data_IF_690798151735
#
_entry.id   IF_690798151735
#
_cell.length_a   1.000
_cell.length_b   1.000
_cell.length_c   1.000
_cell.angle_alpha   90.00
_cell.angle_beta   90.00
_cell.angle_gamma   90.00
#
_symmetry.space_group_name_H-M   'P 1'
#
loop_
_entity.id
_entity.type
_entity.pdbx_description
1 polymer ?
#
# COMPACT_ATOMS: atom_id res chain seq x y z
N UNK A 1 -58.62 -53.86 -4.10
CA UNK A 1 -58.21 -52.95 -2.83
C UNK A 1 -57.00 -53.06 -2.00
N UNK A 2 -56.13 -52.48 -2.26
CA UNK A 2 -55.02 -52.45 -2.05
C UNK A 2 -54.92 -51.47 -0.66
N UNK A 3 -54.41 -52.00 0.52
CA UNK A 3 -54.62 -51.19 1.98
C UNK A 3 -53.34 -50.28 2.18
N UNK A 4 -53.73 -49.10 2.39
CA UNK A 4 -53.04 -47.71 2.54
C UNK A 4 -52.76 -47.80 4.33
N UNK A 5 -52.40 -48.87 4.47
CA UNK A 5 -52.35 -49.04 6.15
C UNK A 5 -51.18 -48.31 6.69
N UNK A 6 -50.18 -47.91 5.95
CA UNK A 6 -48.98 -46.95 6.12
C UNK A 6 -48.93 -45.27 6.22
N UNK A 7 -49.99 -44.67 5.54
CA UNK A 7 -50.21 -43.38 5.58
C UNK A 7 -49.90 -42.61 6.65
N UNK A 8 -50.10 -42.66 7.98
CA UNK A 8 -49.39 -41.67 8.55
C UNK A 8 -48.39 -41.73 9.54
N UNK A 9 -47.58 -42.70 9.18
CA UNK A 9 -46.06 -42.35 9.42
C UNK A 9 -45.38 -41.87 8.41
N UNK A 10 -45.70 -41.71 7.04
CA UNK A 10 -45.25 -40.50 6.03
C UNK A 10 -45.67 -39.37 6.24
N UNK A 11 -46.79 -39.37 6.69
CA UNK A 11 -47.18 -37.34 6.70
C UNK A 11 -46.25 -36.75 7.92
N UNK A 12 -45.86 -37.82 9.10
CA UNK A 12 -45.16 -37.37 10.38
C UNK A 12 -43.58 -37.20 9.69
N UNK A 13 -43.23 -37.80 8.55
CA UNK A 13 -41.79 -37.05 8.63
C UNK A 13 -41.50 -35.90 7.31
N UNK A 14 -42.48 -35.55 6.84
CA UNK A 14 -42.71 -34.43 6.26
C UNK A 14 -43.03 -33.01 6.98
N UNK A 15 -43.23 -33.42 8.09
CA UNK A 15 -43.61 -32.01 9.18
C UNK A 15 -41.89 -31.44 9.69
N UNK A 16 -41.12 -32.26 9.89
CA UNK A 16 -39.68 -31.78 10.37
C UNK A 16 -39.06 -31.30 9.30
N UNK A 17 -39.45 -31.37 8.11
CA UNK A 17 -38.61 -30.16 7.15
C UNK A 17 -39.60 -29.40 7.51
N UNK A 18 -40.32 -28.78 7.66
CA UNK A 18 -41.26 -27.80 7.19
C UNK A 18 -40.56 -26.68 8.65
N UNK A 19 -39.52 -26.99 9.35
CA UNK A 19 -39.07 -25.94 10.68
C UNK A 19 -37.85 -25.29 10.14
N UNK A 20 -36.87 -25.54 8.74
CA UNK A 20 -35.85 -24.71 8.25
C UNK A 20 -36.51 -23.18 7.56
N UNK A 21 -37.57 -23.02 7.63
CA UNK A 21 -38.09 -21.93 6.82
C UNK A 21 -38.85 -21.15 7.13
N UNK A 22 -38.27 -20.69 9.16
CA UNK A 22 -38.54 -19.95 9.64
C UNK A 22 -37.65 -19.13 10.39
N UNK A 23 -36.41 -18.64 9.70
CA UNK A 23 -35.83 -17.89 9.44
C UNK A 23 -36.46 -16.34 8.91
N UNK A 24 -36.06 -15.45 10.01
CA UNK A 24 -36.62 -14.04 9.27
C UNK A 24 -36.02 -13.82 8.09
N UNK A 25 -37.35 -12.90 7.02
CA UNK A 25 -36.24 -13.00 5.67
C UNK A 25 -35.04 -11.47 5.77
N UNK A 26 -33.83 -12.47 5.63
CA UNK A 26 -32.57 -11.60 5.46
C UNK A 26 -32.40 -10.48 4.73
N UNK A 27 -32.29 -9.60 5.64
CA UNK A 27 -31.76 -8.16 5.31
C UNK A 27 -31.20 -8.30 4.06
N UNK A 28 -30.85 -7.75 2.47
CA UNK A 28 -30.00 -8.06 1.54
C UNK A 28 -29.20 -7.24 1.41
N UNK A 29 -29.04 -6.00 1.95
CA UNK A 29 -28.10 -5.09 1.96
C UNK A 29 -27.64 -4.93 3.21
N UNK A 30 -27.73 -5.51 4.32
CA UNK A 30 -27.41 -6.02 5.70
C UNK A 30 -26.39 -7.34 5.05
N UNK A 31 -26.72 -8.19 4.13
CA UNK A 31 -26.13 -9.07 4.29
C UNK A 31 -25.10 -8.66 3.41
N UNK A 32 -25.22 -8.14 1.88
CA UNK A 32 -23.74 -7.76 1.42
C UNK A 32 -23.08 -6.92 2.23
N UNK A 33 -23.69 -5.74 3.08
CA UNK A 33 -22.73 -5.04 3.85
C UNK A 33 -21.33 -6.37 4.72
N UNK A 34 -22.00 -7.30 5.43
CA UNK A 34 -21.23 -8.19 6.24
C UNK A 34 -20.66 -9.10 5.37
N UNK A 35 -20.72 -9.23 4.34
CA UNK A 35 -19.55 -10.19 2.90
C UNK A 35 -18.73 -8.72 2.27
N UNK A 36 -19.15 -7.42 2.19
CA UNK A 36 -17.82 -6.59 2.01
C UNK A 36 -16.68 -6.61 3.14
N UNK A 37 -17.58 -6.38 4.44
CA UNK A 37 -16.30 -6.50 5.40
C UNK A 37 -15.89 -7.71 5.58
N UNK A 38 -16.23 -8.80 5.78
CA UNK A 38 -15.23 -9.94 5.55
C UNK A 38 -14.32 -9.92 4.57
N UNK A 39 -14.45 -9.51 2.98
CA UNK A 39 -13.97 -9.20 2.47
C UNK A 39 -12.49 -7.93 2.68
N UNK A 40 -13.05 -7.23 3.12
CA UNK A 40 -12.18 -6.00 3.83
C UNK A 40 -10.64 -6.65 5.00
N UNK A 41 -11.48 -7.30 6.02
CA UNK A 41 -10.75 -7.60 6.93
C UNK A 41 -10.14 -8.58 6.60
N UNK A 42 -10.29 -9.61 5.24
CA UNK A 42 -9.29 -10.95 4.86
C UNK A 42 -8.13 -10.27 4.11
N UNK A 43 -8.53 -8.57 3.75
CA UNK A 43 -7.52 -8.19 3.12
C UNK A 43 -6.29 -7.11 4.01
N UNK A 44 -4.87 -8.07 3.79
CA UNK A 44 -3.76 -7.53 4.46
C UNK A 44 -3.53 -5.71 4.53
N UNK A 45 -3.52 -5.62 3.27
CA UNK A 45 -3.35 -3.91 2.69
C UNK A 45 -4.43 -2.86 3.80
N UNK A 46 -5.53 -3.40 3.77
CA UNK A 46 -6.98 -2.66 4.32
C UNK A 46 -6.47 -2.95 6.20
N UNK A 47 -6.20 -4.60 6.15
CA UNK A 47 -5.96 -4.21 7.88
C UNK A 47 -4.64 -3.44 8.34
N UNK A 48 -3.53 -3.29 7.89
CA UNK A 48 -2.44 -3.08 8.04
C UNK A 48 -2.42 -1.08 7.87
N UNK A 49 -2.93 -0.52 6.46
CA UNK A 49 -2.88 0.41 6.06
C UNK A 49 -3.92 1.29 6.78
N UNK A 50 -5.02 0.77 6.56
CA UNK A 50 -6.21 1.36 7.35
C UNK A 50 -7.16 0.73 8.38
N UNK A 51 -6.64 0.44 8.92
CA UNK A 51 -6.72 0.31 10.80
C UNK A 51 -8.09 0.75 11.19
N UNK A 52 -7.97 2.26 11.43
CA UNK A 52 -9.01 3.38 11.83
C UNK A 52 -10.08 3.22 11.00
N UNK A 53 -10.23 3.27 9.64
CA UNK A 53 -11.11 3.25 8.93
C UNK A 53 -11.72 1.87 8.98
N UNK A 54 -11.51 1.07 9.14
CA UNK A 54 -11.93 -0.63 8.92
C UNK A 54 -12.26 -0.66 10.54
N UNK A 55 -12.37 0.08 11.67
CA UNK A 55 -12.57 0.31 12.93
C UNK A 55 -13.67 0.83 12.52
N UNK A 56 -13.96 2.14 11.88
CA UNK A 56 -14.91 2.93 11.88
C UNK A 56 -16.42 1.93 11.09
N UNK A 57 -15.72 1.44 9.52
CA UNK A 57 -16.58 0.36 8.47
C UNK A 57 -17.15 -0.98 10.00
N UNK A 58 -16.43 -1.58 10.63
CA UNK A 58 -16.81 -2.25 12.00
C UNK A 58 -18.01 -1.89 12.80
N UNK A 59 -17.64 -0.85 13.15
CA UNK A 59 -18.66 0.19 14.42
C UNK A 59 -19.61 0.80 13.45
N UNK A 60 -20.13 1.05 12.13
CA UNK A 60 -20.73 1.25 11.15
C UNK A 60 -22.23 -0.21 10.85
N UNK A 61 -21.02 -1.66 10.86
CA UNK A 61 -21.97 -3.02 10.69
C UNK A 61 -22.17 -2.88 11.75
N UNK A 62 -21.90 -2.84 13.00
CA UNK A 62 -22.15 -3.00 14.10
C UNK A 62 -23.59 -2.31 14.55
N UNK A 63 -23.58 -1.03 14.35
CA UNK A 63 -25.02 -0.89 14.11
C UNK A 63 -26.21 -1.14 13.52
N UNK A 64 -25.82 -1.56 12.16
CA UNK A 64 -26.62 -2.04 11.45
C UNK A 64 -27.24 -3.32 11.73
N UNK A 65 -26.66 -4.37 12.27
CA UNK A 65 -26.51 -5.52 13.06
C UNK A 65 -27.17 -5.02 14.56
N UNK A 66 -27.39 -4.33 15.25
CA UNK A 66 -27.71 -4.16 16.22
C UNK A 66 -29.58 -3.46 15.75
N UNK A 67 -29.59 -3.07 15.15
CA UNK A 67 -30.77 -2.26 14.17
C UNK A 67 -31.70 -3.61 13.74
N UNK A 68 -31.28 -4.80 13.28
CA UNK A 68 -31.88 -5.73 12.37
C UNK A 68 -32.04 -6.73 13.95
N UNK A 69 -31.38 -7.08 14.95
CA UNK A 69 -31.61 -7.56 16.10
C UNK A 69 -32.75 -7.33 16.92
N UNK A 70 -32.62 -5.86 16.89
CA UNK A 70 -33.90 -5.44 17.43
C UNK A 70 -35.06 -5.77 16.87
N UNK A 71 -35.27 -5.78 15.61
CA UNK A 71 -36.41 -5.87 15.08
C UNK A 71 -36.81 -4.21 14.79
N UNK A 72 -36.04 -3.35 14.61
CA UNK A 72 -36.15 -1.99 13.61
C UNK A 72 -37.04 -2.03 12.49
N UNK A 73 -37.47 -1.14 12.17
CA UNK A 73 -38.28 -1.32 10.13
C UNK A 73 -36.77 -1.19 9.25
N UNK A 74 -37.33 -2.31 8.17
CA UNK A 74 -36.25 -2.45 7.46
C UNK A 74 -35.54 -1.45 6.76
N UNK A 75 -36.38 0.01 6.92
CA UNK A 75 -35.95 1.56 6.01
C UNK A 75 -34.29 1.73 6.62
N UNK A 76 -34.74 1.82 8.41
CA UNK A 76 -33.63 2.05 9.00
C UNK A 76 -32.23 0.90 9.03
N UNK A 77 -32.34 -0.25 8.76
CA UNK A 77 -31.47 -0.93 8.46
C UNK A 77 -30.96 -0.93 7.36
N UNK A 78 -31.77 -0.79 6.02
CA UNK A 78 -31.08 -0.60 5.22
C UNK A 78 -29.77 0.69 4.83
N UNK A 79 -31.07 1.63 5.82
CA UNK A 79 -29.79 3.21 5.61
C UNK A 79 -28.59 2.86 6.15
N UNK A 80 -28.49 2.03 7.88
CA UNK A 80 -27.05 1.81 8.22
C UNK A 80 -26.32 0.91 7.76
N UNK A 81 -26.85 -0.04 7.05
CA UNK A 81 -26.16 -1.10 5.68
C UNK A 81 -25.88 -0.18 5.08
N UNK A 82 -25.90 0.84 4.27
CA UNK A 82 -25.85 1.64 3.37
C UNK A 82 -24.60 2.49 3.75
N UNK A 83 -24.46 3.02 5.04
CA UNK A 83 -23.20 3.69 5.64
C UNK A 83 -22.19 3.00 6.27
N UNK A 84 -22.59 1.36 6.41
CA UNK A 84 -21.46 0.46 6.44
C UNK A 84 -20.70 0.01 5.43
N UNK A 85 -21.46 0.05 4.13
CA UNK A 85 -20.94 -0.31 3.05
C UNK A 85 -20.30 1.02 2.65
N UNK A 86 -20.95 2.22 2.74
CA UNK A 86 -19.84 3.43 2.17
C UNK A 86 -18.65 3.48 3.28
N UNK A 87 -18.62 2.84 4.59
CA UNK A 87 -17.29 3.24 5.23
C UNK A 87 -16.10 2.01 4.97
N UNK A 88 -16.61 0.62 4.71
CA UNK A 88 -15.72 -0.77 3.87
C UNK A 88 -15.35 0.05 2.70
N UNK A 89 -16.21 0.76 1.86
CA UNK A 89 -15.34 1.30 0.70
C UNK A 89 -14.46 2.26 1.09
N UNK A 90 -14.72 3.12 1.75
CA UNK A 90 -13.67 4.06 2.19
C UNK A 90 -11.96 3.81 2.71
N UNK A 91 -12.28 2.79 3.94
CA UNK A 91 -11.38 1.78 4.03
C UNK A 91 -10.44 1.23 2.99
N UNK A 92 -10.70 0.41 2.14
CA UNK A 92 -10.19 -0.27 0.86
C UNK A 92 -9.59 1.25 0.19
N UNK A 93 -10.08 1.98 -0.24
CA UNK A 93 -9.79 3.06 -1.32
C UNK A 93 -8.59 4.11 -0.37
N UNK A 94 -8.61 3.84 1.39
CA UNK A 94 -7.52 4.51 1.96
C UNK A 94 -6.51 3.54 1.93
N UNK A 95 -6.54 2.36 1.42
CA UNK A 95 -5.58 1.17 1.95
C UNK A 95 -4.89 1.28 0.52
N UNK A 96 -6.19 1.73 -0.65
CA UNK A 96 -4.92 1.30 -1.82
C UNK A 96 -4.41 2.50 -2.13
N UNK A 97 -4.53 4.01 -1.39
CA UNK A 97 -4.23 5.19 -1.56
C UNK A 97 -2.81 4.93 -0.86
N UNK A 98 -2.69 4.64 0.30
CA UNK A 98 -1.55 4.31 0.91
C UNK A 98 -0.60 3.24 -0.02
N UNK A 99 -0.94 2.19 0.10
CA UNK A 99 -0.35 1.59 -0.89
C UNK A 99 0.72 2.37 -2.46
N UNK A 100 -0.14 3.19 -3.12
CA UNK A 100 0.20 4.49 -3.94
C UNK A 100 0.97 5.01 -3.52
N UNK A 101 1.25 5.50 -2.14
CA UNK A 101 2.12 6.82 -1.68
C UNK A 101 3.03 6.07 -1.36
N UNK A 102 3.14 4.78 -0.66
CA UNK A 102 4.45 3.58 -0.54
C UNK A 102 5.28 3.51 -1.46
N UNK A 103 4.77 3.45 -3.02
CA UNK A 103 5.09 3.56 -4.19
C UNK A 103 5.87 4.75 -4.58
N UNK A 104 5.25 6.04 -4.65
CA UNK A 104 6.22 7.06 -4.94
C UNK A 104 7.12 7.28 -4.18
N UNK A 105 6.72 6.84 -2.54
CA UNK A 105 8.25 7.46 -1.60
C UNK A 105 9.53 6.57 -1.87
N UNK A 106 9.34 4.79 -2.24
CA UNK A 106 10.00 4.55 -2.72
C UNK A 106 10.75 4.63 -4.37
N UNK A 107 9.70 5.21 -5.14
CA UNK A 107 10.43 5.99 -6.47
C UNK A 107 11.30 6.84 -6.08
N UNK A 108 10.70 7.80 -5.22
CA UNK A 108 11.30 8.92 -4.73
C UNK A 108 12.76 8.81 -4.46
N UNK A 109 12.88 7.86 -3.37
CA UNK A 109 14.49 7.37 -2.83
C UNK A 109 15.05 6.61 -4.13
N UNK A 110 14.98 6.09 -4.47
CA UNK A 110 15.50 5.93 -5.99
C UNK A 110 16.08 6.15 -6.91
N UNK A 111 15.15 7.75 -6.99
CA UNK A 111 16.13 8.67 -7.84
C UNK A 111 16.81 9.89 -6.78
N UNK A 112 16.71 9.56 -5.67
CA UNK A 112 17.80 10.26 -5.06
C UNK A 112 18.76 9.33 -4.88
N UNK A 113 18.89 8.41 -4.86
CA UNK A 113 19.91 7.28 -4.98
C UNK A 113 20.97 8.14 -6.14
N UNK A 114 20.02 7.76 -7.51
CA UNK A 114 20.76 7.92 -8.80
C UNK A 114 21.58 9.18 -9.05
N UNK A 115 20.94 10.15 -8.32
CA UNK A 115 21.24 11.37 -8.45
C UNK A 115 22.52 11.72 -7.41
N UNK A 116 22.59 11.19 -5.95
CA UNK A 116 23.57 10.95 -5.28
C UNK A 116 24.81 10.27 -6.06
N UNK A 117 24.75 9.38 -7.18
CA UNK A 117 25.40 8.29 -7.47
C UNK A 117 25.94 9.55 -8.85
N UNK A 118 25.14 9.94 -9.16
CA UNK A 118 25.88 10.61 -10.50
C UNK A 118 26.86 11.70 -9.75
N UNK A 119 26.29 12.63 -8.74
CA UNK A 119 27.15 13.65 -8.53
C UNK A 119 28.31 13.11 -7.65
N UNK A 120 28.54 11.70 -7.20
CA UNK A 120 29.64 11.60 -6.81
C UNK A 120 30.28 10.68 -8.07
N UNK A 121 29.71 10.15 -8.85
CA UNK A 121 31.32 10.28 -10.09
C UNK A 121 31.64 11.49 -10.67
N UNK A 122 30.78 12.69 -10.96
CA UNK A 122 31.14 13.71 -11.31
C UNK A 122 31.95 14.50 -10.77
N UNK A 123 31.81 14.63 -9.27
CA UNK A 123 32.77 14.83 -8.20
C UNK A 123 34.73 13.89 -8.47
N UNK A 124 33.77 12.92 -7.99
CA UNK A 124 35.79 11.71 -8.93
C UNK A 124 35.99 12.14 -9.87
N UNK A 125 35.39 12.60 -10.82
CA UNK A 125 35.82 13.09 -12.17
C UNK A 125 36.78 14.03 -12.06
N UNK A 126 36.13 15.14 -11.58
CA UNK A 126 36.93 16.62 -11.27
C UNK A 126 37.65 16.24 -10.81
N UNK A 127 37.87 15.93 -9.34
CA UNK A 127 38.95 15.09 -8.52
C UNK A 127 40.24 14.56 -9.57
N UNK A 128 40.47 13.82 -10.19
CA UNK A 128 40.81 13.37 -11.20
C UNK A 128 41.60 14.39 -11.96
N UNK A 129 40.55 15.07 -12.48
CA UNK A 129 41.03 16.04 -13.40
C UNK A 129 41.72 16.87 -13.20
N UNK A 130 41.57 17.39 -11.59
CA UNK A 130 42.26 18.48 -11.06
C UNK A 130 43.35 17.96 -10.87
N UNK A 131 43.77 16.78 -10.00
CA UNK A 131 44.96 15.63 -9.86
C UNK A 131 45.99 15.71 -10.95
N UNK A 132 45.41 15.67 -12.33
CA UNK A 132 46.17 15.46 -13.49
C UNK A 132 46.82 17.07 -13.88
N UNK A 133 45.99 18.28 -13.72
CA UNK A 133 46.07 19.15 -13.71
C UNK A 133 47.32 19.77 -13.19
N UNK A 134 47.41 19.21 -11.43
CA UNK A 134 48.20 19.73 -10.37
C UNK A 134 49.84 18.89 -10.90
N UNK A 135 49.76 17.99 -11.16
CA UNK A 135 50.60 16.90 -12.01
C UNK A 135 51.82 17.55 -13.08
N UNK A 136 50.50 17.97 -14.10
CA UNK A 136 50.95 19.00 -15.18
C UNK A 136 51.50 19.98 -15.21
N UNK A 137 51.43 20.86 -13.95
CA UNK A 137 51.62 21.87 -13.49
C UNK A 137 52.71 22.55 -12.54
N UNK A 138 53.22 20.74 -11.99
CA UNK A 138 54.34 20.74 -11.37
C UNK A 138 55.34 20.31 -12.50
N UNK A 139 55.46 19.49 -13.01
CA UNK A 139 55.92 19.35 -14.49
C UNK A 139 56.81 20.03 -15.36
N UNK A 140 55.42 21.24 -15.54
CA UNK A 140 56.00 22.60 -16.48
C UNK A 140 56.56 23.48 -15.50
N UNK A 141 56.49 23.29 -13.91
CA UNK A 141 57.77 24.25 -12.89
C UNK A 141 58.47 23.74 -12.85
N UNK A 142 58.79 22.61 -12.88
CA UNK A 142 60.63 21.93 -12.68
C UNK A 142 61.27 22.20 -13.94
N UNK A 143 60.31 21.59 -15.12
CA UNK A 143 61.09 22.03 -16.89
C UNK A 143 61.88 23.89 -16.49
N UNK A 144 60.10 24.54 -16.47
CA UNK A 144 61.26 25.99 -16.83
C UNK A 144 62.09 26.13 -15.59
N UNK A 145 62.07 25.36 -14.07
CA UNK A 145 63.07 25.77 -13.00
C UNK A 145 64.89 25.20 -13.57
N UNK A 146 64.88 23.92 -14.48
CA UNK A 146 65.72 23.77 -14.60
C UNK A 146 66.08 24.49 -16.21
N UNK A 147 65.44 24.91 -17.06
CA UNK A 147 65.94 25.67 -18.16
C UNK A 147 66.36 26.99 -17.78
N UNK A 148 65.94 27.53 -16.60
CA UNK A 148 66.96 29.03 -16.04
C UNK A 148 68.19 28.37 -15.26
N UNK A 149 68.09 27.82 -14.53
CA UNK A 149 69.57 27.03 -14.31
C UNK A 149 70.32 26.86 -15.57
N UNK A 150 70.30 26.24 -16.47
CA UNK A 150 70.70 26.24 -17.19
C UNK A 150 71.16 27.53 -18.51
N UNK A 151 70.53 28.25 -18.38
CA UNK A 151 70.66 29.67 -18.84
C UNK A 151 71.42 30.26 -18.22
N UNK A 152 71.78 30.34 -16.43
CA UNK A 152 72.61 30.86 -15.21
C UNK A 152 74.05 30.65 -15.95
N UNK A 153 73.83 28.64 -15.88
CA UNK A 153 75.16 28.65 -16.22
C UNK A 153 75.93 28.47 -17.25
N UNK A 154 75.20 29.15 -18.60
CA UNK A 154 75.86 29.19 -20.22
C UNK A 154 76.61 30.31 -19.89
N UNK A 155 75.77 31.47 -18.90
CA UNK A 155 76.17 33.12 -19.07
C UNK A 155 77.13 33.20 -18.14
N UNK A 156 76.93 32.34 -16.83
CA UNK A 156 78.47 32.34 -15.87
C UNK A 156 79.72 31.86 -16.98
N UNK A 157 79.68 31.08 -17.87
CA UNK A 157 80.55 30.26 -18.75
C UNK A 157 81.04 30.84 -19.75
N UNK A 158 80.23 32.48 -20.07
CA UNK A 158 80.39 33.26 -21.02
C UNK A 158 81.47 34.53 -21.07
N UNK A 159 81.71 34.91 -19.39
CA UNK A 159 82.39 35.94 -18.82
C UNK A 159 83.51 35.44 -18.82
#
# INVERSE_FOLDING_TARGET
>A
MKHFRNLPVMLAAAALFAGCSTMPPANPQLEEARQDFQAAQANPDVVNLAPIQLKEASDALDNANNAWVHHDSDQKVNELAYVAKQKIAVSQETAKQQVAEQSVANAAKERDQMRLDQRTQEADKAKMDASIAQSQTAAAQNAAADAQRKQQEAEAHAQ
#
